data_IF_640323456018
#
_entry.id   IF_640323456018
#
_cell.length_a   1.000
_cell.length_b   1.000
_cell.length_c   1.000
_cell.angle_alpha   90.00
_cell.angle_beta   90.00
_cell.angle_gamma   90.00
#
_symmetry.space_group_name_H-M   'P 1'
#
loop_
_entity.id
_entity.type
_entity.pdbx_description
1 polymer ?
#
# COMPACT_ATOMS: atom_id res chain seq x y z
N UNK A 1 15.83 11.60 16.05
CA UNK A 1 14.36 11.30 15.92
C UNK A 1 13.94 11.03 14.49
N UNK A 2 12.37 10.80 14.24
CA UNK A 2 12.34 10.44 12.81
C UNK A 2 11.81 11.68 12.73
N UNK A 3 12.29 12.08 10.86
CA UNK A 3 12.44 13.39 10.33
C UNK A 3 10.77 13.92 9.88
N UNK A 4 10.19 12.75 9.96
CA UNK A 4 8.73 12.58 9.68
C UNK A 4 7.79 13.54 10.71
N UNK A 5 8.16 13.64 11.69
CA UNK A 5 7.76 13.88 13.17
C UNK A 5 7.77 15.37 13.15
N UNK A 6 8.71 16.20 12.27
CA UNK A 6 8.86 17.26 12.73
C UNK A 6 7.78 18.15 12.10
N UNK A 7 6.79 19.28 13.22
CA UNK A 7 6.13 20.23 12.63
C UNK A 7 6.27 20.70 10.95
N UNK A 8 7.42 21.10 10.81
CA UNK A 8 7.91 21.73 9.51
C UNK A 8 7.75 20.59 7.64
N UNK A 9 7.40 19.49 8.27
CA UNK A 9 7.10 18.43 7.30
C UNK A 9 6.29 18.64 6.11
N UNK A 10 6.22 19.01 4.94
CA UNK A 10 5.67 19.37 4.23
C UNK A 10 5.67 18.68 2.66
N UNK A 11 4.32 17.94 1.92
CA UNK A 11 4.64 17.23 0.92
C UNK A 11 4.92 18.06 -0.32
N UNK A 12 6.33 17.97 -1.09
CA UNK A 12 6.56 19.22 -1.87
C UNK A 12 5.82 18.60 -3.24
N UNK A 13 5.07 19.59 -3.73
CA UNK A 13 4.28 19.30 -5.12
C UNK A 13 2.70 19.52 -4.91
N UNK A 14 2.27 19.54 -3.53
CA UNK A 14 1.34 19.69 -3.22
C UNK A 14 0.77 20.71 -2.08
N UNK A 15 1.72 20.41 -0.97
CA UNK A 15 1.33 21.28 0.03
C UNK A 15 2.37 22.83 -0.50
N UNK A 16 3.78 22.50 -0.85
CA UNK A 16 4.14 23.30 -1.65
C UNK A 16 4.22 23.39 -3.00
N UNK A 17 4.56 24.83 -3.72
CA UNK A 17 4.15 25.12 -5.02
C UNK A 17 5.47 24.54 -5.39
N UNK A 18 5.35 24.35 -6.95
CA UNK A 18 6.38 24.11 -7.90
C UNK A 18 6.65 22.43 -7.88
N UNK A 19 5.66 21.78 -8.28
CA UNK A 19 6.08 20.62 -8.24
C UNK A 19 6.15 19.88 -9.19
N UNK A 20 6.55 18.53 -9.87
CA UNK A 20 6.82 17.86 -10.96
C UNK A 20 6.48 17.89 -12.30
N UNK A 21 5.14 18.40 -12.44
CA UNK A 21 4.55 18.94 -13.64
C UNK A 21 4.84 20.17 -14.87
N UNK A 22 6.24 20.26 -14.87
CA UNK A 22 6.83 21.45 -15.39
C UNK A 22 8.08 21.03 -15.84
N UNK A 23 9.06 22.07 -17.25
CA UNK A 23 10.21 21.23 -17.41
C UNK A 23 11.35 21.07 -16.61
N UNK A 24 11.16 22.12 -15.53
CA UNK A 24 11.78 22.31 -14.40
C UNK A 24 11.59 22.26 -12.86
N UNK A 25 11.46 21.63 -11.85
CA UNK A 25 11.06 21.93 -10.65
C UNK A 25 12.52 22.12 -9.85
N UNK A 26 12.07 22.82 -8.72
CA UNK A 26 13.23 22.73 -7.26
C UNK A 26 12.54 21.91 -6.28
N UNK A 27 13.41 21.57 -6.11
CA UNK A 27 13.88 20.28 -4.65
C UNK A 27 15.25 20.70 -4.03
N UNK A 28 14.42 20.13 -2.35
CA UNK A 28 15.87 20.29 -1.55
C UNK A 28 16.87 19.40 -1.65
N UNK A 29 18.47 19.30 -1.61
CA UNK A 29 19.20 18.81 -2.01
C UNK A 29 18.83 17.02 -1.03
N UNK A 30 17.86 17.05 0.06
CA UNK A 30 17.73 15.98 0.34
C UNK A 30 17.01 14.90 0.05
N UNK A 31 16.15 15.66 -0.79
CA UNK A 31 15.05 14.87 -1.86
C UNK A 31 15.56 14.32 -2.86
N UNK A 32 16.70 14.50 -3.15
CA UNK A 32 17.46 13.78 -4.44
C UNK A 32 17.89 12.19 -3.81
N UNK A 33 17.45 11.70 -5.02
CA UNK A 33 18.31 10.30 -4.91
C UNK A 33 18.63 9.82 -6.02
N UNK A 34 19.66 9.23 -6.43
CA UNK A 34 20.52 8.43 -7.45
C UNK A 34 19.36 8.00 -8.14
N UNK A 35 19.12 8.30 -9.61
CA UNK A 35 17.77 7.66 -10.31
C UNK A 35 18.58 5.77 -10.69
N UNK A 36 17.77 4.96 -10.20
CA UNK A 36 18.17 3.45 -10.60
C UNK A 36 18.36 3.53 -12.21
N UNK A 37 20.26 2.85 -12.60
CA UNK A 37 20.69 3.38 -14.16
C UNK A 37 19.56 2.39 -15.04
N UNK A 38 19.73 1.06 -14.63
CA UNK A 38 18.87 0.00 -15.37
C UNK A 38 17.37 0.40 -15.50
N UNK A 39 16.63 1.34 -15.21
CA UNK A 39 15.41 2.22 -15.46
C UNK A 39 15.00 3.01 -16.50
N UNK A 40 14.47 2.89 -17.17
CA UNK A 40 14.15 3.82 -18.15
C UNK A 40 13.52 5.35 -17.30
N UNK A 41 13.12 6.27 -18.00
CA UNK A 41 12.59 8.13 -16.92
C UNK A 41 11.26 7.45 -16.16
N UNK A 42 10.40 7.74 -17.51
CA UNK A 42 8.93 6.93 -16.71
C UNK A 42 8.64 5.82 -15.80
N UNK A 43 9.86 4.89 -15.63
CA UNK A 43 10.04 3.77 -14.97
C UNK A 43 10.60 3.99 -13.62
N UNK A 44 11.72 5.11 -13.11
CA UNK A 44 12.04 5.53 -12.40
C UNK A 44 11.42 6.88 -11.67
N UNK A 45 10.70 7.45 -12.51
CA UNK A 45 9.17 8.45 -11.92
C UNK A 45 8.52 7.99 -11.06
N UNK A 46 7.70 6.79 -11.50
CA UNK A 46 6.81 6.21 -11.13
C UNK A 46 6.61 5.56 -9.73
N UNK A 47 7.48 5.41 -8.88
CA UNK A 47 7.31 4.58 -7.77
C UNK A 47 7.41 4.82 -6.80
N UNK A 48 8.52 5.81 -6.70
CA UNK A 48 8.59 6.35 -5.15
C UNK A 48 7.93 6.97 -4.40
N UNK A 49 7.22 7.59 -4.37
CA UNK A 49 5.67 8.15 -3.30
C UNK A 49 5.40 6.91 -3.19
N UNK A 50 4.75 5.94 -3.63
CA UNK A 50 4.24 4.84 -3.22
C UNK A 50 4.95 3.88 -2.38
N UNK A 51 5.82 3.96 -3.13
CA UNK A 51 7.18 2.80 -2.94
C UNK A 51 7.95 3.15 -1.37
N UNK A 52 8.06 4.05 -1.22
CA UNK A 52 8.95 4.69 -0.18
C UNK A 52 7.44 5.01 1.03
N UNK A 53 6.24 5.03 0.82
CA UNK A 53 5.34 4.94 1.98
C UNK A 53 5.35 3.54 2.41
N UNK A 54 5.20 2.83 1.31
CA UNK A 54 4.44 1.23 1.73
C UNK A 54 6.18 0.82 2.19
N UNK A 55 7.23 0.66 2.32
CA UNK A 55 8.47 0.81 2.48
C UNK A 55 8.20 0.87 4.07
N UNK A 56 7.99 2.44 4.45
CA UNK A 56 7.89 2.73 5.58
C UNK A 56 6.87 2.42 6.78
N UNK A 57 5.60 1.55 5.77
CA UNK A 57 4.70 0.85 6.49
C UNK A 57 4.89 -0.51 6.64
N UNK A 58 5.66 -1.22 5.92
CA UNK A 58 6.26 -2.37 6.52
C UNK A 58 7.75 -2.63 7.28
N UNK A 59 8.10 -1.28 7.31
CA UNK A 59 10.06 -1.91 7.44
C UNK A 59 10.31 -0.90 8.70
N UNK A 60 9.33 0.83 8.44
CA UNK A 60 9.54 1.54 9.38
C UNK A 60 8.88 1.96 10.93
N UNK A 61 8.56 0.60 11.43
CA UNK A 61 7.98 0.25 13.03
C UNK A 61 7.86 -0.79 13.78
N UNK A 62 9.78 -0.92 13.97
CA UNK A 62 9.91 -1.78 14.94
C UNK A 62 9.24 -1.42 16.58
N UNK A 63 9.14 -3.09 16.87
CA UNK A 63 9.58 -3.95 16.19
C UNK A 63 8.77 -4.55 15.32
N UNK A 64 7.71 -4.03 14.71
CA UNK A 64 6.85 -4.41 13.58
C UNK A 64 7.05 -4.06 12.33
N UNK A 65 7.87 -4.83 11.90
CA UNK A 65 8.50 -4.83 10.24
C UNK A 65 8.30 -6.38 9.59
N UNK A 66 8.06 -6.22 8.65
CA UNK A 66 8.50 -7.38 7.75
C UNK A 66 9.51 -8.19 8.12
N UNK A 67 9.32 -9.88 8.33
CA UNK A 67 10.29 -10.86 8.73
C UNK A 67 10.07 -11.72 7.58
N UNK A 68 11.12 -12.52 7.78
CA UNK A 68 10.98 -14.14 6.51
C UNK A 68 9.95 -15.16 7.18
N UNK A 69 9.03 -15.37 6.35
CA UNK A 69 8.20 -15.91 6.40
C UNK A 69 6.87 -15.14 7.43
N UNK A 70 6.80 -13.99 7.41
CA UNK A 70 6.14 -13.22 8.02
C UNK A 70 4.55 -13.30 6.82
N UNK A 71 3.66 -13.48 7.15
CA UNK A 71 1.95 -13.67 6.71
C UNK A 71 1.25 -11.84 6.51
N UNK A 72 1.88 -11.13 5.50
CA UNK A 72 1.44 -10.04 5.65
C UNK A 72 0.08 -9.67 4.44
N UNK A 73 -1.35 -9.07 5.12
CA UNK A 73 -2.84 -9.06 4.36
C UNK A 73 -2.37 -7.61 3.77
N UNK A 74 -2.76 -7.43 2.39
CA UNK A 74 -2.37 -6.46 1.69
C UNK A 74 -3.58 -5.88 0.84
N UNK A 75 -4.40 -4.69 1.46
CA UNK A 75 -5.27 -4.09 1.23
C UNK A 75 -5.47 -3.24 -0.42
N UNK A 76 -6.42 -3.45 -1.61
CA UNK A 76 -6.18 -2.67 -2.72
C UNK A 76 -4.96 -3.31 -3.62
N UNK A 77 -4.77 -4.29 -3.59
CA UNK A 77 -3.25 -5.03 -4.21
C UNK A 77 -2.61 -5.19 -5.14
N UNK A 78 -3.83 -4.16 -6.04
CA UNK A 78 -3.41 -4.07 -7.42
C UNK A 78 -3.02 -2.35 -7.87
N UNK A 79 -3.37 -1.55 -6.99
CA UNK A 79 -3.02 0.32 -7.05
C UNK A 79 -1.37 0.44 -6.88
N UNK A 80 -1.05 1.57 -7.07
CA UNK A 80 -0.18 1.93 -6.41
C UNK A 80 0.94 1.63 -4.83
N UNK A 81 -0.06 1.84 -4.22
CA UNK A 81 0.70 1.62 -2.68
C UNK A 81 0.78 -0.20 -3.14
N UNK A 82 -0.55 -0.83 -3.31
CA UNK A 82 -0.32 -2.17 -2.76
C UNK A 82 0.07 -3.20 -3.76
N UNK A 83 0.61 -2.81 -4.96
CA UNK A 83 1.54 -3.51 -5.91
C UNK A 83 3.20 -3.40 -5.06
N UNK A 84 3.53 -2.25 -4.66
CA UNK A 84 4.87 -2.05 -4.40
C UNK A 84 4.79 -2.97 -2.93
N UNK A 85 3.83 -2.46 -1.73
CA UNK A 85 3.79 -3.73 -0.92
C UNK A 85 3.89 -5.17 -1.07
N UNK A 86 3.38 -5.73 -2.17
CA UNK A 86 3.47 -7.45 -2.89
C UNK A 86 4.86 -7.13 -2.94
N UNK A 87 5.58 -6.69 -3.93
CA UNK A 87 6.79 -6.73 -3.90
C UNK A 87 7.78 -6.47 -2.87
N UNK A 88 7.65 -5.82 -1.93
CA UNK A 88 8.44 -5.14 -0.63
C UNK A 88 8.36 -6.48 0.17
N UNK A 89 6.84 -7.46 0.47
CA UNK A 89 6.88 -8.35 1.24
C UNK A 89 7.58 -9.04 0.70
N UNK A 90 7.51 -9.56 -0.64
CA UNK A 90 8.39 -11.08 -1.48
C UNK A 90 9.88 -10.44 -0.80
N UNK A 91 10.01 -9.11 -1.57
CA UNK A 91 11.50 -8.82 -1.49
C UNK A 91 12.10 -9.29 -0.10
N UNK A 92 11.46 -9.08 1.10
CA UNK A 92 11.83 -9.13 2.79
C UNK A 92 11.55 -10.93 3.12
N UNK A 93 11.28 -12.02 2.03
CA UNK A 93 11.03 -13.14 2.12
C UNK A 93 9.62 -13.10 2.66
N UNK A 94 8.90 -12.22 3.07
CA UNK A 94 7.39 -12.60 3.54
C UNK A 94 6.47 -13.29 2.70
N UNK A 95 5.28 -13.39 3.36
CA UNK A 95 4.54 -14.23 2.33
C UNK A 95 3.00 -13.03 2.41
N UNK A 96 2.66 -12.41 1.06
CA UNK A 96 2.09 -11.13 1.41
C UNK A 96 0.58 -11.94 0.19
N UNK A 97 -0.47 -11.73 1.46
CA UNK A 97 -1.52 -12.06 0.61
C UNK A 97 -2.79 -10.70 0.28
N UNK A 98 -2.92 -10.73 -1.33
CA UNK A 98 -3.86 -9.44 -2.03
C UNK A 98 -5.22 -9.44 -1.71
N UNK A 99 -5.69 -8.29 -1.27
CA UNK A 99 -7.26 -8.60 -1.66
C UNK A 99 -7.50 -7.72 -2.64
N UNK A 100 -8.45 -7.98 -3.16
CA UNK A 100 -8.85 -7.44 -4.41
C UNK A 100 -10.23 -7.12 -4.68
N UNK A 101 -10.49 -6.44 -5.54
CA UNK A 101 -12.10 -6.51 -6.13
C UNK A 101 -13.02 -7.21 -7.18
N UNK A 102 -12.08 -7.95 -7.82
CA UNK A 102 -12.46 -8.90 -9.17
C UNK A 102 -11.34 -9.87 -9.17
N UNK A 103 -11.45 -10.88 -9.87
CA UNK A 103 -10.69 -12.07 -9.75
C UNK A 103 -9.92 -11.76 -10.91
N UNK A 104 -10.25 -10.81 -11.95
CA UNK A 104 -9.43 -10.61 -13.10
C UNK A 104 -8.05 -9.93 -12.65
N UNK A 105 -7.88 -9.36 -11.42
CA UNK A 105 -7.01 -8.78 -10.61
C UNK A 105 -6.09 -9.80 -10.23
N UNK A 106 -6.41 -11.14 -10.36
CA UNK A 106 -5.26 -12.39 -9.14
C UNK A 106 -4.28 -12.62 -10.14
N UNK A 107 -4.41 -12.24 -11.14
CA UNK A 107 -2.76 -12.47 -12.26
C UNK A 107 -2.05 -11.87 -11.79
N UNK A 108 -2.90 -10.51 -11.69
CA UNK A 108 -1.31 -9.39 -11.35
C UNK A 108 -0.51 -9.47 -10.50
N UNK A 109 -1.30 -9.69 -9.12
CA UNK A 109 -0.97 -9.92 -7.70
C UNK A 109 -0.07 -11.23 -7.71
N UNK A 110 -0.36 -12.42 -8.23
CA UNK A 110 0.60 -13.57 -8.00
C UNK A 110 1.89 -13.50 -9.04
N UNK A 111 1.82 -12.55 -9.81
CA UNK A 111 3.35 -12.19 -11.02
C UNK A 111 3.99 -11.65 -10.02
N UNK A 112 3.32 -10.43 -9.18
CA UNK A 112 3.94 -9.73 -8.33
C UNK A 112 4.04 -10.02 -6.82
N UNK A 113 4.35 -11.30 -6.64
CA UNK A 113 4.40 -12.11 -5.43
C UNK A 113 3.63 -12.34 -4.48
N UNK A 114 2.42 -12.20 -4.45
CA UNK A 114 1.27 -13.14 -3.73
C UNK A 114 1.06 -14.57 -3.78
N UNK A 115 0.96 -15.06 -2.22
CA UNK A 115 0.83 -15.95 -2.35
C UNK A 115 -0.37 -16.82 -2.33
N UNK A 116 -1.18 -15.71 -2.11
CA UNK A 116 -2.60 -15.73 -2.04
C UNK A 116 -3.56 -14.60 -2.33
N UNK A 117 -4.87 -15.01 -2.86
CA UNK A 117 -5.19 -13.86 -3.59
C UNK A 117 -7.23 -13.78 -2.56
N UNK A 118 -7.53 -12.63 -2.27
CA UNK A 118 -9.21 -12.78 -1.91
C UNK A 118 -9.16 -11.83 -2.42
N UNK A 119 -10.90 -12.00 -3.20
CA UNK A 119 -11.54 -10.87 -3.41
C UNK A 119 -13.02 -11.03 -2.83
N UNK A 120 -12.88 -9.21 -1.95
CA UNK A 120 -13.68 -8.28 -1.36
C UNK A 120 -14.87 -8.86 -1.59
N UNK A 121 -15.13 -8.42 -2.97
CA UNK A 121 -16.54 -8.67 -3.45
C UNK A 121 -17.38 -9.83 -3.39
N UNK A 122 -16.99 -11.06 -2.71
CA UNK A 122 -17.67 -12.14 -2.24
C UNK A 122 -17.99 -11.83 -0.14
N UNK A 123 -17.96 -10.94 0.02
CA UNK A 123 -18.48 -10.52 1.01
C UNK A 123 -19.00 -9.22 1.64
N UNK A 124 -20.15 -8.76 2.31
CA UNK A 124 -20.68 -7.78 2.06
C UNK A 124 -20.60 -7.28 3.54
N UNK A 125 -20.37 -7.59 4.89
CA UNK A 125 -20.03 -7.11 6.15
C UNK A 125 -19.49 -5.67 6.13
N UNK A 126 -18.50 -4.82 5.12
CA UNK A 126 -18.05 -3.75 5.17
C UNK A 126 -18.24 -2.85 5.45
N UNK A 127 -18.11 -1.74 5.88
CA UNK A 127 -18.29 -0.55 6.54
C UNK A 127 -18.01 -0.52 8.16
N UNK A 128 -18.84 0.50 9.04
CA UNK A 128 -18.25 0.64 10.55
C UNK A 128 -18.97 -0.40 11.15
N UNK A 129 -18.89 -1.42 11.85
CA UNK A 129 -18.78 -1.78 12.95
C UNK A 129 -19.93 -1.78 13.90
N UNK A 130 -21.36 -2.56 13.93
CA UNK A 130 -22.00 -1.82 14.76
C UNK A 130 -21.90 -1.87 16.23
N UNK A 131 -22.16 -1.90 16.96
CA UNK A 131 -22.72 -1.61 18.35
C UNK A 131 -22.44 -2.85 18.88
N UNK A 132 -21.66 -3.25 19.65
CA UNK A 132 -20.68 -4.28 20.72
C UNK A 132 -21.82 -4.87 21.44
N UNK A 133 -22.86 -4.27 21.86
CA UNK A 133 -24.03 -4.12 22.51
C UNK A 133 -25.24 -4.40 21.93
N UNK A 134 -25.64 -4.14 20.50
CA UNK A 134 -26.68 -5.26 19.59
C UNK A 134 -25.98 -6.20 19.06
N UNK A 135 -26.34 -7.67 20.09
CA UNK A 135 -25.95 -8.34 19.87
C UNK A 135 -26.14 -9.59 18.36
N UNK A 136 -27.49 -8.85 18.17
CA UNK A 136 -28.01 -9.47 16.83
C UNK A 136 -27.42 -8.91 15.08
N UNK A 137 -27.25 -7.53 15.43
CA UNK A 137 -25.88 -6.81 14.18
C UNK A 137 -24.95 -7.16 14.78
N UNK A 138 -24.15 -6.80 15.39
CA UNK A 138 -22.86 -7.68 15.86
C UNK A 138 -22.21 -9.02 15.41
N UNK A 139 -23.24 -9.74 15.83
CA UNK A 139 -23.27 -11.35 15.42
C UNK A 139 -23.65 -11.32 13.78
N UNK A 140 -24.42 -10.89 13.16
CA UNK A 140 -24.20 -10.73 11.97
C UNK A 140 -22.87 -10.69 11.14
N UNK A 141 -22.17 -8.98 11.53
CA UNK A 141 -20.90 -8.74 11.13
C UNK A 141 -20.08 -9.52 11.38
N UNK A 142 -19.85 -9.91 13.00
CA UNK A 142 -18.99 -10.97 13.14
C UNK A 142 -18.91 -11.73 12.25
N UNK A 143 -19.86 -12.83 11.69
CA UNK A 143 -20.26 -13.99 10.77
C UNK A 143 -19.68 -13.61 9.87
N UNK A 144 -19.64 -12.37 8.89
CA UNK A 144 -19.07 -12.61 7.67
C UNK A 144 -17.44 -11.91 8.29
N UNK A 145 -16.87 -11.36 9.42
CA UNK A 145 -15.82 -11.19 9.48
C UNK A 145 -14.74 -12.09 9.36
N UNK A 146 -15.39 -13.36 10.13
CA UNK A 146 -15.20 -14.70 10.45
C UNK A 146 -15.05 -15.76 8.87
N UNK A 147 -15.73 -15.39 8.53
CA UNK A 147 -15.81 -15.70 6.87
C UNK A 147 -14.93 -15.28 6.07
N UNK A 148 -14.02 -14.11 6.02
CA UNK A 148 -13.02 -13.01 5.44
C UNK A 148 -11.95 -13.89 6.36
N UNK A 149 -11.89 -14.02 7.69
CA UNK A 149 -10.61 -14.68 8.02
C UNK A 149 -10.40 -15.74 7.80
N UNK A 150 -11.41 -16.95 7.43
CA UNK A 150 -11.22 -18.18 7.31
C UNK A 150 -11.14 -17.88 5.60
N UNK A 151 -11.03 -17.27 4.71
CA UNK A 151 -10.92 -17.00 3.11
C UNK A 151 -9.06 -16.26 3.37
N UNK A 152 -8.52 -15.59 4.46
CA UNK A 152 -7.11 -15.53 4.25
C UNK A 152 -6.36 -16.88 4.93
N UNK A 153 -7.10 -17.93 5.53
CA UNK A 153 -6.38 -19.02 5.85
C UNK A 153 -6.23 -20.10 4.42
N UNK A 154 -7.68 -20.01 4.40
CA UNK A 154 -7.99 -20.71 2.77
C UNK A 154 -7.10 -19.64 1.41
N UNK A 155 -6.45 -18.97 1.35
CA UNK A 155 -5.58 -18.03 0.66
C UNK A 155 -4.10 -18.81 0.95
N UNK A 156 -3.87 -18.82 2.05
CA UNK A 156 -2.56 -18.93 2.48
C UNK A 156 -2.48 -20.48 2.49
N UNK A 157 -3.45 -21.31 2.52
CA UNK A 157 -3.14 -22.62 2.94
C UNK A 157 -2.87 -23.41 3.93
N UNK A 158 -2.77 -22.59 5.41
CA UNK A 158 -2.41 -22.69 6.67
C UNK A 158 -3.20 -21.83 7.61
N UNK A 159 -3.28 -22.33 8.62
CA UNK A 159 -4.21 -21.21 9.52
C UNK A 159 -3.47 -20.53 10.48
N UNK A 160 -2.67 -19.59 9.59
CA UNK A 160 -1.85 -18.66 10.52
C UNK A 160 -2.79 -17.06 10.17
N UNK A 161 -2.78 -16.44 10.63
CA UNK A 161 -3.33 -15.05 10.93
C UNK A 161 -1.79 -14.09 10.62
N UNK A 162 -2.23 -12.81 9.42
CA UNK A 162 -1.55 -11.79 9.50
C UNK A 162 -0.53 -10.96 10.19
N UNK A 163 0.38 -11.61 10.59
CA UNK A 163 1.26 -10.57 11.46
C UNK A 163 1.18 -9.23 10.97
N UNK A 164 1.70 -8.44 9.89
CA UNK A 164 1.12 -6.99 10.08
C UNK A 164 -0.54 -7.06 8.60
N UNK A 165 -1.48 -6.06 8.96
CA UNK A 165 -2.44 -5.72 7.75
C UNK A 165 -1.86 -4.30 7.63
N UNK A 166 -1.86 -4.30 5.79
CA UNK A 166 -1.26 -3.31 5.54
C UNK A 166 -2.67 -2.43 4.67
N UNK A 167 -3.05 -1.77 5.39
CA UNK A 167 -4.56 -0.99 5.44
C UNK A 167 -4.15 0.76 4.79
N UNK A 168 -5.26 0.95 3.90
CA UNK A 168 -5.45 2.41 3.69
C UNK A 168 -6.65 2.53 3.22
N UNK A 169 -8.12 1.62 3.06
CA UNK A 169 -9.51 2.20 2.58
C UNK A 169 -10.16 2.23 3.68
N UNK A 170 -9.64 2.38 4.74
CA UNK A 170 -9.81 2.92 6.14
C UNK A 170 -11.46 2.22 6.25
N UNK A 171 -12.19 3.27 7.11
CA UNK A 171 -13.59 3.04 7.45
C UNK A 171 -14.19 1.75 7.54
N UNK A 172 -14.31 1.67 6.11
CA UNK A 172 -15.05 0.37 5.33
C UNK A 172 -14.27 -1.16 5.73
N UNK A 173 -12.71 -1.13 5.74
CA UNK A 173 -12.33 -2.47 6.22
C UNK A 173 -11.48 -2.19 7.27
N UNK A 174 -11.29 -1.63 8.23
CA UNK A 174 -10.81 -1.20 9.28
C UNK A 174 -10.96 -1.99 10.54
N UNK A 175 -12.35 -2.42 10.75
CA UNK A 175 -13.08 -3.14 11.50
C UNK A 175 -12.15 -4.69 11.49
N UNK A 176 -12.59 -5.17 10.38
CA UNK A 176 -12.24 -6.29 10.06
C UNK A 176 -10.53 -6.92 9.62
N UNK A 177 -9.70 -5.35 9.40
CA UNK A 177 -8.54 -5.50 9.50
C UNK A 177 -8.00 -5.83 11.16
N UNK A 178 -8.77 -5.37 12.16
CA UNK A 178 -8.32 -5.75 13.21
C UNK A 178 -9.10 -7.41 13.82
N UNK A 179 -10.14 -7.17 13.51
CA UNK A 179 -11.03 -8.83 13.53
C UNK A 179 -9.32 -9.73 13.46
N UNK A 180 -9.14 -9.48 12.07
CA UNK A 180 -8.22 -10.90 11.49
C UNK A 180 -6.60 -10.63 11.75
N UNK A 181 -5.79 -9.63 12.40
CA UNK A 181 -4.58 -9.05 12.47
C UNK A 181 -4.33 -10.33 13.57
N UNK A 182 -3.02 -10.45 13.57
CA UNK A 182 -2.56 -11.91 14.18
C UNK A 182 -2.14 -11.60 15.96
N UNK A 183 -2.53 -11.69 17.09
CA UNK A 183 -1.77 -11.81 18.17
C UNK A 183 -0.46 -11.16 18.35
N UNK A 184 -0.08 -10.10 18.90
CA UNK A 184 1.08 -9.08 18.89
C UNK A 184 1.25 -8.77 16.95
N UNK A 185 0.39 -8.31 16.31
CA UNK A 185 0.18 -8.10 14.98
C UNK A 185 0.12 -6.27 14.72
N UNK A 186 0.47 -5.93 13.43
CA UNK A 186 0.14 -4.60 13.24
C UNK A 186 -0.62 -4.26 12.23
N UNK A 187 -1.52 -3.53 12.68
CA UNK A 187 -2.62 -2.83 11.49
C UNK A 187 -1.71 -1.31 11.23
N UNK A 188 -1.44 -1.69 10.09
CA UNK A 188 -0.48 0.29 9.62
C UNK A 188 -1.02 0.91 8.73
N UNK A 189 -1.41 1.72 8.96
CA UNK A 189 -2.39 2.94 8.26
C UNK A 189 -1.84 4.08 7.77
N UNK A 190 -1.96 4.44 6.05
CA UNK A 190 -1.65 5.91 5.54
C UNK A 190 -2.37 6.51 4.70
N UNK A 191 -4.00 6.45 4.86
CA UNK A 191 -4.82 6.39 3.99
C UNK A 191 -6.37 6.41 4.63
N UNK A 192 -6.89 6.49 4.06
CA UNK A 192 -9.09 6.27 4.31
C UNK A 192 -9.51 6.39 3.26
N UNK A 193 -9.83 5.81 2.10
CA UNK A 193 -9.94 6.30 0.96
C UNK A 193 -11.66 5.86 0.98
N UNK A 194 -12.23 4.99 1.74
CA UNK A 194 -13.46 4.63 2.29
C UNK A 194 -14.27 5.68 2.87
N UNK A 195 -13.44 6.48 4.00
CA UNK A 195 -13.95 7.32 5.10
C UNK A 195 -13.10 7.29 6.43
N UNK A 196 -13.19 8.56 7.30
CA UNK A 196 -12.38 8.54 8.02
C UNK A 196 -12.77 8.24 9.35
N UNK A 197 -13.76 7.79 9.49
CA UNK A 197 -14.23 7.22 10.96
C UNK A 197 -14.22 5.83 11.03
N UNK A 198 -13.98 5.61 12.03
CA UNK A 198 -13.11 4.32 12.60
C UNK A 198 -13.90 3.75 13.71
N UNK A 199 -14.32 2.39 13.66
CA UNK A 199 -15.01 1.89 14.60
C UNK A 199 -14.35 0.27 15.09
N UNK A 200 -13.59 -0.07 16.07
CA UNK A 200 -13.04 -1.00 16.66
C UNK A 200 -13.80 -1.83 17.66
N UNK A 201 -13.86 -2.96 18.00
CA UNK A 201 -13.69 -3.90 18.92
C UNK A 201 -12.91 -4.02 19.72
N UNK A 202 -12.52 -3.29 20.63
CA UNK A 202 -11.30 -3.40 21.99
C UNK A 202 -10.99 -3.93 22.27
N UNK A 203 -11.70 -5.69 22.13
CA UNK A 203 -11.17 -6.32 23.10
C UNK A 203 -10.46 -7.45 22.18
N UNK A 204 -10.73 -7.12 21.11
CA UNK A 204 -9.98 -7.85 19.78
C UNK A 204 -8.24 -7.04 20.34
N UNK A 205 -8.20 -6.22 20.27
CA UNK A 205 -7.51 -5.47 20.56
C UNK A 205 -6.33 -5.80 21.89
N UNK A 206 -6.42 -5.01 22.70
CA UNK A 206 -6.26 -5.34 23.83
C UNK A 206 -5.93 -6.89 24.30
N UNK A 207 -6.68 -7.77 24.21
CA UNK A 207 -6.86 -9.30 24.57
C UNK A 207 -5.67 -9.95 23.53
N UNK A 208 -6.01 -9.63 22.54
CA UNK A 208 -4.38 -9.79 21.76
C UNK A 208 -3.26 -8.81 21.41
N UNK A 209 -3.13 -7.69 22.40
CA UNK A 209 -1.94 -7.31 22.04
C UNK A 209 -1.40 -6.39 20.81
N UNK A 210 -2.58 -6.26 19.98
CA UNK A 210 -2.02 -5.55 18.33
C UNK A 210 -2.14 -3.94 18.80
N UNK A 211 -1.33 -3.85 17.90
CA UNK A 211 -0.91 -2.49 17.36
C UNK A 211 -1.65 -1.58 16.20
N UNK A 212 -2.23 -0.85 16.35
CA UNK A 212 -2.82 0.22 15.71
C UNK A 212 -2.09 1.55 15.45
N UNK A 213 -1.27 1.49 14.03
CA UNK A 213 -0.14 2.43 13.77
C UNK A 213 -0.53 3.17 12.67
N UNK A 214 -0.50 4.85 12.80
CA UNK A 214 -0.84 5.88 11.27
C UNK A 214 1.09 6.01 11.21
N UNK A 215 0.78 5.80 9.64
CA UNK A 215 2.10 5.92 8.75
C UNK A 215 1.88 7.45 7.55
N UNK A 216 2.35 7.90 7.38
CA UNK A 216 2.45 8.89 6.33
C UNK A 216 3.97 9.48 5.74
N UNK A 217 3.99 9.06 4.21
CA UNK A 217 5.10 9.20 3.63
C UNK A 217 6.51 8.43 3.80
N UNK A 218 7.68 9.02 3.80
CA UNK A 218 8.87 8.27 4.25
C UNK A 218 9.82 9.09 4.70
N UNK A 219 10.95 8.87 5.30
CA UNK A 219 12.23 10.02 5.32
C UNK A 219 13.00 9.36 4.53
N UNK A 220 13.83 9.87 4.51
CA UNK A 220 15.22 10.34 3.20
C UNK A 220 15.68 8.76 2.82
N UNK A 221 16.21 7.86 4.20
CA UNK A 221 16.77 6.84 4.57
C UNK A 221 15.46 5.84 4.40
N UNK A 222 14.32 5.72 4.37
CA UNK A 222 13.33 4.79 3.84
C UNK A 222 12.90 4.89 2.24
N UNK A 223 13.07 6.35 1.73
CA UNK A 223 13.30 6.60 -0.02
C UNK A 223 14.57 6.12 -0.43
N UNK A 224 15.77 6.23 0.21
CA UNK A 224 17.05 5.24 -0.23
C UNK A 224 16.52 3.91 -0.19
N UNK A 225 16.06 3.37 0.97
CA UNK A 225 16.07 1.97 0.94
C UNK A 225 15.23 1.19 0.07
N UNK A 226 13.85 1.45 -0.56
CA UNK A 226 13.56 1.02 -1.16
C UNK A 226 13.89 1.83 -2.80
N UNK A 227 14.22 2.50 -2.82
CA UNK A 227 15.59 2.71 -4.43
C UNK A 227 16.25 1.43 -4.36
N UNK A 228 17.08 1.41 -3.65
CA UNK A 228 17.93 0.52 -3.90
C UNK A 228 17.35 -0.91 -4.17
N UNK A 229 16.42 -1.39 -3.49
CA UNK A 229 15.89 -2.45 -3.70
C UNK A 229 15.52 -2.86 -5.21
N UNK A 230 14.45 -1.62 -5.69
CA UNK A 230 14.10 -1.19 -7.02
C UNK A 230 15.60 -1.58 -8.14
N UNK A 231 16.68 -0.68 -7.51
CA UNK A 231 17.68 -0.69 -7.97
C UNK A 231 18.88 -2.16 -8.35
N UNK A 232 18.30 -2.80 -7.42
CA UNK A 232 18.40 -4.14 -7.31
C UNK A 232 18.08 -5.49 -8.04
N UNK A 233 16.71 -5.09 -8.45
CA UNK A 233 16.05 -5.49 -9.12
C UNK A 233 15.16 -6.73 -8.54
N UNK A 234 14.67 -6.27 -7.52
CA UNK A 234 14.14 -6.96 -5.88
C UNK A 234 12.56 -6.49 -5.92
N UNK A 235 12.22 -5.59 -6.25
CA UNK A 235 10.94 -4.34 -6.18
C UNK A 235 10.51 -4.02 -7.54
N UNK A 236 10.04 -4.45 -8.39
CA UNK A 236 9.56 -4.04 -10.30
C UNK A 236 8.47 -2.40 -9.52
N UNK A 237 9.08 -1.27 -9.98
CA UNK A 237 8.23 -0.24 -10.37
C UNK A 237 6.73 -0.07 -10.05
N UNK A 238 6.31 -1.76 -11.10
CA UNK A 238 4.33 -1.81 -11.65
C UNK A 238 4.47 -0.23 -12.42
N UNK A 239 5.29 -0.16 -13.28
CA UNK A 239 5.02 0.94 -14.31
C UNK A 239 3.53 0.61 -15.27
N UNK A 240 2.72 1.17 -15.01
CA UNK A 240 1.44 0.10 -16.03
C UNK A 240 1.85 1.10 -17.59
N UNK A 241 1.57 2.87 -17.35
CA UNK A 241 0.98 3.54 -18.98
C UNK A 241 1.80 4.84 -18.59
N UNK A 242 2.68 4.84 -19.96
CA UNK A 242 2.90 6.03 -19.42
C UNK A 242 1.92 6.89 -20.74
N UNK A 243 2.14 8.34 -20.26
CA UNK A 243 1.14 9.64 -21.26
C UNK A 243 2.20 10.56 -21.54
N UNK A 244 1.92 11.14 -22.42
CA UNK A 244 2.30 12.46 -22.57
C UNK A 244 2.25 13.50 -21.74
N UNK A 245 2.85 14.51 -21.48
CA UNK A 245 2.38 15.89 -20.78
C UNK A 245 1.02 16.25 -21.13
N UNK A 246 0.55 16.88 -22.28
CA UNK A 246 -0.43 17.14 -22.74
C UNK A 246 -1.94 16.24 -21.97
N UNK A 247 -1.60 15.12 -21.61
CA UNK A 247 -2.65 14.15 -21.33
C UNK A 247 -2.60 14.28 -20.19
N UNK A 248 -2.06 15.02 -19.04
CA UNK A 248 -2.06 14.63 -17.45
C UNK A 248 -3.06 15.05 -17.12
N UNK A 249 -4.20 16.12 -17.26
CA UNK A 249 -5.61 16.32 -17.36
C UNK A 249 -6.01 14.79 -17.15
N UNK A 250 -5.90 13.64 -18.07
CA UNK A 250 -6.83 12.52 -18.65
C UNK A 250 -6.24 11.68 -17.31
N UNK A 251 -5.10 11.22 -17.06
CA UNK A 251 -4.72 10.59 -16.63
C UNK A 251 -5.08 10.62 -15.18
N UNK A 252 -5.34 11.76 -14.38
CA UNK A 252 -5.72 11.82 -12.90
C UNK A 252 -7.55 12.04 -13.41
N UNK A 253 -7.52 12.39 -14.24
CA UNK A 253 -9.25 12.04 -14.35
C UNK A 253 -9.42 9.97 -14.36
N UNK A 254 -8.55 9.62 -14.54
CA UNK A 254 -9.06 7.90 -14.59
C UNK A 254 -8.59 7.59 -13.12
N UNK A 255 -7.78 8.58 -12.56
CA UNK A 255 -7.57 7.75 -11.42
C UNK A 255 -8.45 8.23 -10.55
N UNK A 256 -9.55 9.29 -10.64
CA UNK A 256 -10.47 9.73 -9.89
C UNK A 256 -11.80 9.15 -10.41
N UNK A 257 -11.80 8.35 -11.42
CA UNK A 257 -13.14 7.69 -12.00
C UNK A 257 -12.54 6.13 -11.51
N UNK A 258 -11.41 5.95 -10.82
CA UNK A 258 -10.76 4.36 -10.48
C UNK A 258 -11.19 3.41 -11.70
N UNK A 259 -10.34 4.35 -12.73
CA UNK A 259 -10.28 3.70 -14.15
C UNK A 259 -9.34 3.39 -14.47
N UNK A 260 -8.06 3.75 -13.68
CA UNK A 260 -6.64 3.63 -13.93
C UNK A 260 -6.05 2.03 -13.91
N UNK A 261 -5.25 1.94 -14.99
CA UNK A 261 -4.61 0.44 -15.13
C UNK A 261 -4.02 0.04 -13.43
N UNK A 262 -4.11 -1.03 -13.45
CA UNK A 262 -3.20 -1.64 -11.95
C UNK A 262 -1.62 -1.26 -12.15
N UNK A 263 -1.06 -0.85 -11.11
CA UNK A 263 0.51 -0.20 -10.80
C UNK A 263 0.41 0.82 -10.53
N UNK A 264 1.61 1.39 -11.19
CA UNK A 264 1.99 2.98 -11.00
C UNK A 264 1.99 3.54 -12.95
N UNK A 265 1.63 4.81 -13.31
CA UNK A 265 1.45 5.72 -14.14
C UNK A 265 2.68 6.33 -13.91
N UNK A 266 2.42 7.19 -15.10
CA UNK A 266 4.14 8.07 -15.59
C UNK A 266 3.26 8.64 -16.64
N UNK A 267 4.17 10.43 -17.03
CA UNK A 267 3.95 11.52 -17.31
C UNK A 267 5.59 11.88 -18.12
N UNK A 268 5.43 11.96 -19.06
CA UNK A 268 6.83 12.41 -20.01
C UNK A 268 6.43 13.85 -19.28
N UNK A 269 7.91 14.61 -19.34
CA UNK A 269 7.90 15.65 -19.22
C UNK A 269 8.96 16.42 -20.57
N UNK A 270 10.12 16.02 -20.27
CA UNK A 270 11.48 16.30 -21.54
C UNK A 270 11.88 15.22 -21.90
N UNK A 271 11.54 14.01 -21.50
CA UNK A 271 11.87 12.44 -22.44
C UNK A 271 10.97 12.85 -23.82
N UNK A 272 11.28 12.96 -24.65
CA UNK A 272 10.39 12.95 -26.01
C UNK A 272 9.30 11.62 -25.93
N UNK A 273 10.43 10.09 -25.55
CA UNK A 273 9.20 9.36 -25.59
C UNK A 273 9.86 8.09 -24.51
N UNK A 274 9.43 7.55 -24.49
CA UNK A 274 9.02 6.06 -23.34
C UNK A 274 10.74 5.56 -23.88
N UNK A 275 11.19 4.34 -23.42
CA UNK A 275 11.81 3.72 -23.21
C UNK A 275 13.73 4.64 -22.90
N UNK A 276 14.04 5.66 -22.95
CA UNK A 276 14.67 6.34 -22.60
C UNK A 276 14.89 6.67 -21.09
N UNK A 277 16.89 6.54 -21.15
CA UNK A 277 17.43 6.88 -19.59
C UNK A 277 17.67 5.50 -19.11
N UNK A 278 17.44 4.36 -19.30
CA UNK A 278 18.50 3.19 -18.96
C UNK A 278 19.93 2.95 -19.83
N UNK A 279 20.81 2.88 -18.69
CA UNK A 279 22.01 2.80 -19.21
C UNK A 279 23.07 1.38 -18.13
#
# INVERSE_FOLDING_TARGET
KDPMLAESTRIWGYQTNYGSYCQFARAQAHQCIAKPKRLTWEAAGCFLLCGSTAYRMLMGWAPHTVEPGDVVLVWGATGGLGSLALEIVRAQRGRPIAVVSDDAKKKFCMEHGAVGVINRSQFDHWGPMPDTRDGKAYGNWAKGARAFGKAVWDALGERTNPKIVFEHPGEATLPTSEFVCGTGGMIVICAGTTGYNVTLDLRYHWMRQKRFQGSHLSNDEQALAVTRLVEAGKVDPCLSQTYGFDELPECHQLMLDNKHPYGNMAVLVNATRTGLGAS
#
